data_IF_727652679422
#
_entry.id   IF_727652679422
#
_cell.length_a   1.000
_cell.length_b   1.000
_cell.length_c   1.000
_cell.angle_alpha   90.00
_cell.angle_beta   90.00
_cell.angle_gamma   90.00
#
_symmetry.space_group_name_H-M   'P 1'
#
loop_
_entity.id
_entity.type
_entity.pdbx_description
1 polymer ?
#
# COMPACT_ATOMS: atom_id res chain seq x y z
N UNK A 1 -3.41 8.28 14.58
CA UNK A 1 -1.59 8.97 14.59
C UNK A 1 -1.36 8.25 13.88
N UNK A 2 -0.18 8.81 12.25
CA UNK A 2 0.61 8.13 11.83
C UNK A 2 2.33 9.01 12.40
N UNK A 3 2.86 8.08 13.10
CA UNK A 3 4.60 8.26 13.45
C UNK A 3 5.26 7.95 12.24
N UNK A 4 6.03 8.84 11.96
CA UNK A 4 7.31 9.05 10.98
C UNK A 4 8.57 8.93 11.90
N UNK A 5 9.50 7.76 11.41
CA UNK A 5 10.85 7.77 12.35
C UNK A 5 11.79 7.77 11.56
N UNK A 6 12.65 8.41 11.31
CA UNK A 6 13.78 8.59 10.78
C UNK A 6 14.47 7.84 11.24
N UNK A 7 15.14 7.48 10.64
CA UNK A 7 16.61 6.30 10.98
C UNK A 7 18.02 6.69 10.12
N UNK A 8 18.67 6.57 10.66
CA UNK A 8 20.35 6.24 9.95
C UNK A 8 19.95 5.11 8.88
N UNK A 9 21.49 5.39 7.52
CA UNK A 9 20.89 4.58 6.76
C UNK A 9 21.72 2.76 7.30
N UNK A 10 20.93 1.75 6.20
CA UNK A 10 20.69 0.49 6.45
C UNK A 10 21.68 -0.08 7.57
N UNK A 11 21.58 -0.25 8.54
CA UNK A 11 22.45 -1.12 9.12
C UNK A 11 23.06 -2.53 8.76
N UNK A 12 24.03 -3.32 9.54
CA UNK A 12 24.59 -4.32 9.36
C UNK A 12 23.87 -5.53 8.92
N UNK A 13 22.70 -5.66 10.19
CA UNK A 13 21.67 -6.78 10.51
C UNK A 13 20.71 -6.24 9.27
N UNK A 14 20.03 -5.17 8.66
CA UNK A 14 19.68 -5.06 7.53
C UNK A 14 20.18 -5.81 6.31
N UNK A 15 21.81 -5.23 6.13
CA UNK A 15 22.12 -6.12 5.08
C UNK A 15 21.90 -7.47 5.17
N UNK A 16 22.48 -8.01 6.12
CA UNK A 16 22.37 -9.44 6.12
C UNK A 16 21.01 -10.35 6.00
N UNK A 17 20.40 -9.15 6.48
CA UNK A 17 18.74 -9.55 6.24
C UNK A 17 18.25 -9.66 5.16
N UNK A 18 19.14 -8.54 4.14
CA UNK A 18 18.34 -8.73 2.83
C UNK A 18 19.31 -10.21 2.09
N UNK A 19 20.31 -9.87 2.00
CA UNK A 19 21.27 -10.97 1.30
C UNK A 19 20.39 -12.34 1.76
N UNK A 20 20.28 -12.94 2.98
CA UNK A 20 19.61 -13.81 3.32
C UNK A 20 18.51 -14.36 2.87
N UNK A 21 17.31 -13.04 2.43
CA UNK A 21 16.16 -13.57 1.77
C UNK A 21 15.84 -12.96 0.33
N UNK A 22 17.23 -12.86 -0.10
CA UNK A 22 17.00 -12.30 -1.89
C UNK A 22 16.45 -13.39 -2.13
N UNK A 23 16.38 -14.88 -2.02
CA UNK A 23 15.79 -15.85 -3.05
C UNK A 23 14.49 -16.31 -2.21
N UNK A 24 13.92 -15.76 -1.29
CA UNK A 24 12.41 -16.14 -1.03
C UNK A 24 11.36 -15.99 -1.71
N UNK A 25 11.11 -17.57 -1.87
CA UNK A 25 9.80 -17.76 -3.11
C UNK A 25 8.96 -16.96 -3.39
N UNK A 26 8.36 -16.10 -2.72
CA UNK A 26 7.20 -15.56 -2.52
C UNK A 26 7.36 -14.11 -2.90
N UNK A 27 8.10 -13.47 -2.53
CA UNK A 27 8.47 -12.04 -1.85
C UNK A 27 10.38 -11.68 -2.78
N UNK A 28 10.78 -12.23 -3.26
CA UNK A 28 12.06 -12.19 -3.99
C UNK A 28 12.18 -11.18 -5.27
N UNK A 29 11.36 -10.65 -5.94
CA UNK A 29 10.97 -9.96 -6.96
C UNK A 29 10.04 -9.15 -6.81
N UNK A 30 9.69 -8.72 -5.81
CA UNK A 30 8.83 -7.96 -4.71
C UNK A 30 9.60 -6.25 -4.92
N UNK A 31 9.16 -4.79 -5.30
CA UNK A 31 9.33 -3.74 -4.74
C UNK A 31 8.71 -2.95 -3.59
N UNK A 32 9.06 -2.63 -2.54
CA UNK A 32 8.26 -1.67 -1.62
C UNK A 32 8.40 -0.67 -2.21
N UNK A 33 6.77 -0.46 -2.56
CA UNK A 33 6.72 0.87 -2.97
C UNK A 33 6.37 1.87 -1.94
N UNK A 34 5.60 1.48 -1.14
CA UNK A 34 4.94 2.93 -0.16
C UNK A 34 4.01 1.92 0.88
N UNK A 35 3.08 2.57 1.41
CA UNK A 35 2.02 2.92 2.70
C UNK A 35 0.74 3.39 1.75
N UNK A 36 -0.29 2.59 2.04
CA UNK A 36 -1.48 2.82 1.80
C UNK A 36 -2.50 3.78 3.13
N UNK A 37 -2.76 4.49 3.01
CA UNK A 37 -2.75 5.55 4.76
C UNK A 37 -4.41 5.76 4.69
N UNK A 38 -5.43 5.34 5.17
CA UNK A 38 -6.74 5.84 5.06
C UNK A 38 -7.11 6.83 6.00
N UNK A 39 -7.72 7.66 5.59
CA UNK A 39 -7.62 9.04 6.03
C UNK A 39 -9.43 9.54 5.72
N UNK A 40 -9.92 10.45 6.37
CA UNK A 40 -10.99 11.31 6.20
C UNK A 40 -11.42 12.14 5.07
N UNK A 41 -10.14 12.59 4.67
CA UNK A 41 -10.01 13.88 3.99
C UNK A 41 -8.73 13.75 3.09
N UNK A 42 -8.60 13.29 1.62
CA UNK A 42 -7.68 12.80 1.00
C UNK A 42 -7.08 14.54 0.62
N UNK A 43 -7.82 15.43 0.51
CA UNK A 43 -7.79 16.39 0.09
C UNK A 43 -7.10 17.78 1.18
N UNK A 44 -7.37 17.41 2.37
CA UNK A 44 -6.88 17.91 3.27
C UNK A 44 -6.12 17.15 3.90
N UNK A 45 -5.57 15.98 3.91
CA UNK A 45 -3.95 15.47 3.88
C UNK A 45 -2.97 15.84 2.86
N UNK A 46 -3.49 15.99 1.81
CA UNK A 46 -2.55 16.26 0.40
C UNK A 46 -1.68 17.54 0.90
N UNK A 47 -2.73 18.78 0.96
CA UNK A 47 -2.59 19.84 1.38
C UNK A 47 -1.46 20.00 2.80
N UNK A 48 -2.04 19.33 3.84
CA UNK A 48 -1.08 19.42 4.61
C UNK A 48 0.29 18.91 4.51
N UNK A 49 0.67 17.64 3.67
CA UNK A 49 1.98 17.25 3.22
C UNK A 49 2.97 18.36 2.24
N UNK A 50 1.85 18.88 1.75
CA UNK A 50 3.03 19.88 0.27
C UNK A 50 3.15 21.06 1.45
N UNK A 51 2.19 21.65 2.18
CA UNK A 51 2.68 22.37 3.02
C UNK A 51 4.11 22.36 3.88
N UNK A 52 4.23 20.77 4.47
CA UNK A 52 5.44 20.38 4.74
C UNK A 52 6.76 20.02 3.71
N UNK A 53 6.42 20.68 2.08
CA UNK A 53 7.38 20.31 1.34
C UNK A 53 7.39 18.94 0.55
N UNK A 54 6.52 18.40 0.96
CA UNK A 54 6.41 16.89 0.12
C UNK A 54 5.56 17.47 -1.17
N UNK A 55 5.88 16.36 -2.42
CA UNK A 55 5.21 16.61 -3.86
C UNK A 55 4.08 15.94 -3.99
N UNK A 56 3.05 16.02 -4.66
CA UNK A 56 1.95 15.17 -4.62
C UNK A 56 2.68 14.11 -5.94
N UNK A 57 2.53 13.31 -6.18
CA UNK A 57 2.72 12.40 -7.14
C UNK A 57 2.23 11.71 -8.17
N UNK A 58 0.64 11.77 -7.55
CA UNK A 58 0.05 11.59 -8.67
C UNK A 58 -1.09 12.28 -8.91
N UNK A 59 -2.33 12.35 -9.71
CA UNK A 59 -3.75 13.23 -9.70
C UNK A 59 -4.73 12.22 -8.94
N UNK A 60 -5.06 13.05 -8.27
CA UNK A 60 -6.65 12.43 -7.44
C UNK A 60 -7.67 10.92 -8.30
N UNK A 61 -7.23 10.03 -8.24
CA UNK A 61 -8.01 9.17 -8.83
C UNK A 61 -9.51 8.38 -8.01
N UNK A 62 -10.47 7.97 -8.50
CA UNK A 62 -11.63 7.36 -7.79
C UNK A 62 -11.47 6.12 -8.15
N UNK A 63 -10.87 5.15 -7.32
CA UNK A 63 -11.28 3.43 -7.86
C UNK A 63 -12.67 3.13 -7.25
N UNK A 64 -13.18 3.01 -7.98
CA UNK A 64 -15.18 2.49 -8.05
C UNK A 64 -15.04 0.86 -7.55
N UNK A 65 -13.96 0.62 -8.13
CA UNK A 65 -13.88 -1.22 -8.04
C UNK A 65 -13.81 -1.38 -6.04
N UNK A 66 -12.47 -0.83 -5.86
CA UNK A 66 -12.62 -1.05 -4.26
C UNK A 66 -12.95 0.34 -3.46
N UNK A 67 -14.05 1.00 -3.50
CA UNK A 67 -14.75 2.23 -2.90
C UNK A 67 -13.59 3.14 -2.37
N UNK A 68 -12.97 3.40 -3.01
CA UNK A 68 -12.07 5.12 -2.47
C UNK A 68 -11.61 5.44 -3.58
N UNK A 69 -11.26 7.14 -3.08
CA UNK A 69 -10.54 8.24 -3.94
C UNK A 69 -8.80 8.07 -2.77
N UNK A 70 -7.99 8.31 -4.24
CA UNK A 70 -7.05 8.36 -3.92
C UNK A 70 -5.64 9.28 -4.38
N UNK A 71 -4.72 9.96 -3.81
CA UNK A 71 -3.84 10.70 -4.25
C UNK A 71 -2.18 10.06 -3.67
N UNK A 72 -1.66 10.03 -3.68
CA UNK A 72 0.14 9.99 -3.30
C UNK A 72 0.98 11.44 -3.36
N UNK A 73 1.65 11.00 -2.37
CA UNK A 73 2.99 12.26 -2.19
C UNK A 73 3.97 11.13 -2.17
N UNK A 74 5.04 11.72 -2.74
CA UNK A 74 6.94 11.06 -2.90
C UNK A 74 7.21 11.18 -1.20
N UNK A 75 7.69 10.51 -1.09
CA UNK A 75 8.60 10.31 0.52
C UNK A 75 9.52 9.28 0.95
N UNK A 76 10.83 10.74 0.22
CA UNK A 76 11.96 9.71 -0.37
C UNK A 76 11.99 8.81 -1.82
N UNK A 77 12.28 7.66 -1.93
CA UNK A 77 11.72 6.41 -2.58
C UNK A 77 10.66 5.61 -2.27
N UNK A 78 10.04 6.14 -1.30
CA UNK A 78 8.54 5.50 -0.79
C UNK A 78 7.09 6.64 -1.52
N UNK A 79 5.99 5.83 -1.42
CA UNK A 79 5.02 6.53 -1.99
C UNK A 79 3.85 6.53 -0.28
N UNK A 80 3.68 7.63 -0.48
CA UNK A 80 2.31 7.89 1.00
C UNK A 80 1.09 7.67 -0.03
N UNK A 81 0.23 6.56 -0.16
CA UNK A 81 -1.13 6.68 -0.57
C UNK A 81 -2.33 6.75 0.11
N UNK A 82 -2.73 8.16 0.28
CA UNK A 82 -3.83 8.53 0.98
C UNK A 82 -5.11 7.93 0.34
N UNK A 83 -5.94 7.35 0.89
CA UNK A 83 -7.02 6.23 0.64
C UNK A 83 -8.14 7.05 1.68
N UNK A 84 -9.19 7.96 1.00
CA UNK A 84 -10.78 8.16 1.32
C UNK A 84 -11.89 7.48 0.66
N UNK A 85 -12.50 6.81 1.95
CA UNK A 85 -13.53 6.34 1.26
C UNK A 85 -14.98 6.66 0.59
N UNK A 86 -15.17 6.09 -0.32
CA UNK A 86 -16.69 6.31 -1.24
C UNK A 86 -17.83 5.84 -0.93
N UNK A 87 -18.32 5.70 0.05
CA UNK A 87 -19.34 4.42 0.37
C UNK A 87 -18.97 3.47 1.68
N UNK A 88 -20.02 2.26 2.10
CA UNK A 88 -19.73 1.82 2.85
C UNK A 88 -18.97 0.21 2.44
N UNK A 89 -18.78 -0.05 1.39
CA UNK A 89 -18.21 -0.93 0.64
C UNK A 89 -16.67 -1.01 0.38
N UNK A 90 -16.52 0.20 0.82
CA UNK A 90 -15.01 0.45 0.45
C UNK A 90 -13.98 -0.40 1.13
N UNK A 91 -12.84 -1.10 0.86
CA UNK A 91 -12.13 -2.58 1.57
C UNK A 91 -11.22 -1.99 2.29
N UNK A 92 -11.30 -0.33 2.44
CA UNK A 92 -10.13 0.17 3.93
C UNK A 92 -11.54 0.82 5.26
N UNK A 93 -13.10 0.75 4.36
CA UNK A 93 -14.27 1.08 5.55
C UNK A 93 -13.95 1.06 6.83
N UNK A 94 -13.59 -0.59 6.94
CA UNK A 94 -13.99 -1.48 7.99
C UNK A 94 -13.18 -0.56 9.02
N UNK A 95 -11.57 -0.23 8.33
CA UNK A 95 -10.18 -0.57 9.11
C UNK A 95 -10.08 1.19 9.72
N UNK A 96 -10.91 1.62 8.78
CA UNK A 96 -10.97 3.37 9.05
C UNK A 96 -12.00 3.60 10.28
N UNK A 97 -13.30 2.78 10.15
CA UNK A 97 -14.53 3.04 11.04
C UNK A 97 -13.99 2.53 12.49
N UNK A 98 -12.98 1.26 12.49
CA UNK A 98 -12.35 0.79 13.90
C UNK A 98 -11.04 1.27 14.47
N UNK A 99 -10.27 1.83 13.47
CA UNK A 99 -9.03 2.39 13.91
C UNK A 99 -8.64 3.88 13.45
N UNK A 100 -9.74 4.47 12.81
CA UNK A 100 -9.35 5.93 12.37
C UNK A 100 -8.10 5.59 11.51
N UNK A 101 -7.90 6.88 11.42
CA UNK A 101 -6.70 7.52 10.63
C UNK A 101 -5.53 6.68 10.45
N UNK A 102 -4.98 6.12 9.40
CA UNK A 102 -3.61 5.22 9.45
C UNK A 102 -3.04 4.33 8.08
N UNK A 103 -2.00 3.73 8.14
CA UNK A 103 -1.69 2.53 7.38
C UNK A 103 -3.16 1.10 7.67
N UNK A 104 -3.25 1.17 6.46
CA UNK A 104 -4.02 0.20 5.95
C UNK A 104 -3.50 -1.34 5.25
N UNK A 105 -2.94 -0.75 4.22
CA UNK A 105 -2.09 -1.04 3.33
C UNK A 105 -0.45 -1.40 2.88
N UNK A 106 0.10 -2.36 2.83
CA UNK A 106 0.97 -2.53 2.56
C UNK A 106 1.05 -2.47 0.79
N UNK A 107 2.11 -1.86 0.34
CA UNK A 107 1.88 -1.67 -1.12
C UNK A 107 3.38 -2.02 -2.07
N UNK A 108 3.39 -3.13 -2.72
CA UNK A 108 4.57 -3.73 -3.62
C UNK A 108 4.43 -3.68 -4.66
N UNK A 109 5.17 -3.55 -5.64
CA UNK A 109 5.36 -3.20 -7.39
C UNK A 109 6.08 -4.30 -7.64
N UNK A 110 5.54 -5.42 -8.18
CA UNK A 110 5.64 -6.58 -9.06
C UNK A 110 5.51 -6.46 -10.45
N UNK A 111 6.65 -7.12 -11.02
CA UNK A 111 6.71 -7.33 -12.52
C UNK A 111 5.43 -8.04 -13.46
N UNK A 112 4.80 -9.26 -12.85
CA UNK A 112 3.92 -10.05 -13.64
C UNK A 112 2.96 -10.02 -12.21
N UNK A 113 1.77 -9.31 -12.50
CA UNK A 113 0.76 -9.46 -11.02
C UNK A 113 0.30 -10.93 -11.20
N UNK A 114 -0.32 -11.87 -12.81
CA UNK A 114 -0.68 -12.66 -12.58
C UNK A 114 -0.16 -13.78 -11.87
N UNK A 115 1.21 -13.62 -11.86
CA UNK A 115 2.29 -14.91 -11.65
C UNK A 115 2.22 -14.85 -10.60
N UNK A 116 2.35 -13.49 -9.40
CA UNK A 116 2.47 -13.43 -8.14
C UNK A 116 0.72 -13.24 -7.57
N UNK A 117 -0.30 -13.12 -8.22
CA UNK A 117 -1.46 -13.63 -7.58
C UNK A 117 -1.77 -15.39 -7.24
N UNK A 118 -1.48 -15.92 -8.77
CA UNK A 118 -0.98 -17.29 -8.43
C UNK A 118 -0.21 -17.83 -7.63
N UNK A 119 1.07 -17.55 -7.18
CA UNK A 119 1.39 -17.69 -6.08
C UNK A 119 1.10 -17.62 -4.52
N UNK A 120 0.17 -16.75 -4.35
CA UNK A 120 -0.65 -16.25 -3.37
C UNK A 120 -1.49 -17.22 -2.67
N UNK A 121 -2.16 -17.11 -4.13
CA UNK A 121 -3.23 -18.26 -4.08
C UNK A 121 -3.13 -19.52 -3.49
N UNK A 122 -1.59 -20.19 -4.00
CA UNK A 122 -1.45 -21.38 -4.00
C UNK A 122 -0.97 -21.73 -2.37
N UNK A 123 -0.63 -20.46 -1.47
CA UNK A 123 -0.06 -20.18 -0.14
C UNK A 123 -2.01 -19.99 0.90
N UNK A 124 -2.77 -20.24 0.03
CA UNK A 124 -4.14 -20.02 0.91
C UNK A 124 -4.47 -18.62 0.85
N UNK A 125 -4.16 -17.27 -0.05
CA UNK A 125 -3.88 -16.16 0.42
C UNK A 125 -5.02 -15.18 -0.61
N UNK A 126 -5.70 -15.35 -1.36
CA UNK A 126 -6.86 -15.48 -2.73
C UNK A 126 -7.24 -13.37 -2.63
N UNK A 127 -7.08 -13.27 -3.98
CA UNK A 127 -7.91 -11.87 -4.27
C UNK A 127 -8.71 -11.93 -3.85
N UNK A 128 -9.25 -10.78 -2.77
CA UNK A 128 -10.58 -10.50 -2.46
C UNK A 128 -10.91 -9.00 -3.12
N UNK A 129 -10.01 -8.39 -4.06
CA UNK A 129 -10.70 -6.88 -4.35
C UNK A 129 -9.11 -6.80 -5.93
N UNK A 130 -9.70 -5.94 -6.60
CA UNK A 130 -8.99 -5.47 -7.90
C UNK A 130 -9.16 -4.23 -8.04
N UNK A 131 -8.33 -3.11 -8.27
CA UNK A 131 -8.49 -1.65 -8.94
C UNK A 131 -9.42 -1.93 -10.44
N UNK A 132 -9.85 -0.64 -10.48
CA UNK A 132 -10.63 -0.55 -11.36
C UNK A 132 -9.69 -0.27 -13.20
N UNK A 133 -8.93 -0.27 -12.40
CA UNK A 133 -7.49 0.14 -13.69
C UNK A 133 -7.08 -1.43 -14.39
N UNK A 134 -6.94 -2.59 -13.25
CA UNK A 134 -6.76 -3.84 -13.33
C UNK A 134 -5.51 -4.04 -12.87
N UNK A 135 -4.66 -2.67 -12.82
CA UNK A 135 -3.00 -2.73 -12.26
C UNK A 135 -2.86 -3.11 -10.95
N UNK A 136 -3.73 -3.30 -9.98
CA UNK A 136 -3.26 -3.93 -8.75
C UNK A 136 -4.48 -4.75 -8.30
N UNK A 137 -3.88 -5.80 -7.42
CA UNK A 137 -4.43 -6.74 -6.65
C UNK A 137 -4.57 -6.76 -4.93
N UNK A 138 -5.52 -6.80 -4.48
CA UNK A 138 -5.46 -6.40 -3.09
C UNK A 138 -5.81 -8.14 -2.24
N UNK A 139 -5.03 -8.50 -1.36
CA UNK A 139 -5.04 -9.45 -0.46
C UNK A 139 -5.41 -9.45 0.60
N UNK A 140 -6.11 -10.35 1.24
CA UNK A 140 -7.23 -9.94 2.42
C UNK A 140 -5.74 -10.51 3.77
N UNK A 141 -4.69 -9.84 4.60
CA UNK A 141 -3.75 -10.31 5.96
C UNK A 141 -4.17 -9.66 6.41
N UNK A 142 -5.23 -9.14 6.97
CA UNK A 142 -5.75 -8.41 8.23
C UNK A 142 -5.79 -9.53 9.40
N UNK A 143 -5.66 -10.23 9.07
CA UNK A 143 -5.61 -10.98 10.46
C UNK A 143 -3.88 -12.27 10.47
N UNK A 144 -3.56 -11.45 9.67
CA UNK A 144 -2.01 -11.72 9.91
C UNK A 144 -1.22 -10.26 10.60
N UNK A 145 -1.87 -9.32 10.87
CA UNK A 145 -1.46 -7.95 11.10
C UNK A 145 -2.28 -6.88 11.12
N UNK A 146 -3.44 -6.73 10.49
CA UNK A 146 -4.31 -5.74 10.65
C UNK A 146 -4.02 -4.80 9.30
N UNK A 147 -3.30 -5.52 7.96
CA UNK A 147 -3.17 -4.76 7.16
C UNK A 147 -3.98 -5.70 6.30
N UNK A 148 -3.78 -4.78 4.85
CA UNK A 148 -4.07 -5.29 3.23
C UNK A 148 -2.56 -5.20 2.62
N UNK A 149 -2.13 -6.32 2.12
CA UNK A 149 -1.24 -6.46 0.97
C UNK A 149 -1.71 -6.08 -0.28
N UNK A 150 -1.22 -5.13 -0.97
CA UNK A 150 -1.48 -4.74 -2.20
C UNK A 150 -0.20 -5.02 -3.06
N UNK A 151 -0.30 -5.42 -3.87
CA UNK A 151 0.35 -5.89 -5.54
C UNK A 151 -0.14 -5.31 -7.30
N UNK A 152 0.54 -4.43 -7.28
CA UNK A 152 0.70 -3.50 -8.41
C UNK A 152 1.98 -3.45 -9.94
N UNK A 153 0.77 -3.98 -10.83
CA UNK A 153 1.80 -3.95 -12.08
C UNK A 153 3.02 -3.12 -12.26
N UNK A 154 4.06 -3.38 -12.45
CA UNK A 154 5.04 -2.29 -12.96
C UNK A 154 4.49 -2.05 -14.37
N UNK A 155 4.69 -0.50 -14.56
CA UNK A 155 4.10 0.12 -15.83
C UNK A 155 5.52 -0.20 -16.75
#
# INVERSE_FOLDING_TARGET
>A
DLMISLRPPASEWEIAWRENNEQHPLVNDWKFLGLGIGVFSVSETISYYENLGFSACSDLFTDKACGFLHQAVNVGPLQFIFCETIGKDSIIADSLARRGEGVSTLVFEVADLELERDKLQEHGTPVFAESSDGMSQYFDTRDEGNLILQLRQTA
#
